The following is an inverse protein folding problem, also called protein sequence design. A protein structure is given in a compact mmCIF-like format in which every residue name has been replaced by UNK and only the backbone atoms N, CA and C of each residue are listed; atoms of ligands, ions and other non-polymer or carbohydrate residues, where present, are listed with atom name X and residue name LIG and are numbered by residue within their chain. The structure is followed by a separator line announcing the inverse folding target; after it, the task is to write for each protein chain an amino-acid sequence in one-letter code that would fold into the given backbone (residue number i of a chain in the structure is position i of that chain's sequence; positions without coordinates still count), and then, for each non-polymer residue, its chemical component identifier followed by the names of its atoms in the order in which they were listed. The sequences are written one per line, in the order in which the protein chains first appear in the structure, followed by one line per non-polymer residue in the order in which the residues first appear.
data_IF_523549189628
#
_entry.id   IF_523549189628
#
_cell.length_a   1.000
_cell.length_b   1.000
_cell.length_c   1.000
_cell.angle_alpha   90.00
_cell.angle_beta   90.00
_cell.angle_gamma   90.00
#
_symmetry.space_group_name_H-M   'P 1'
#
loop_
_entity.id
_entity.type
_entity.pdbx_description
1 polymer ?
#
# COMPACT_ATOMS: atom_id res chain seq x y z
N UNK A 1 8.45 12.30 5.57
CA UNK A 1 6.81 12.54 6.92
C UNK A 1 5.83 12.63 6.01
N UNK A 2 4.70 12.30 6.43
CA UNK A 2 3.03 12.19 6.18
C UNK A 2 2.80 13.32 6.61
N UNK A 3 1.95 14.24 6.40
CA UNK A 3 1.21 15.75 6.74
C UNK A 3 0.10 15.63 6.34
N UNK A 4 -1.03 15.62 7.28
CA UNK A 4 -2.57 16.00 6.69
C UNK A 4 -3.17 17.36 7.29
N UNK A 5 -3.73 18.50 6.69
CA UNK A 5 -3.89 19.63 7.32
C UNK A 5 -5.13 20.22 6.65
N UNK A 6 -6.26 19.40 7.96
CA UNK A 6 -7.67 19.62 8.18
C UNK A 6 -8.47 19.50 6.66
N UNK A 7 -8.00 18.36 6.61
CA UNK A 7 -8.70 17.49 5.54
C UNK A 7 -10.32 17.30 5.72
N UNK A 8 -11.10 17.53 4.62
CA UNK A 8 -12.32 17.19 4.77
C UNK A 8 -12.89 16.17 3.80
N UNK A 9 -13.92 14.95 3.60
CA UNK A 9 -14.02 14.15 2.88
C UNK A 9 -15.56 13.86 2.90
N UNK A 10 -16.23 14.01 2.22
CA UNK A 10 -17.93 13.56 2.12
C UNK A 10 -18.15 12.09 0.95
N UNK A 11 -18.92 11.46 1.14
CA UNK A 11 -19.35 10.59 -0.31
C UNK A 11 -20.80 11.08 -0.40
N UNK A 12 -21.46 10.83 -1.51
CA UNK A 12 -23.15 11.04 -1.82
C UNK A 12 -23.96 10.09 -0.63
N UNK A 13 -24.59 10.56 -0.06
CA UNK A 13 -25.10 9.96 1.03
C UNK A 13 -24.72 9.24 2.17
N UNK A 14 -23.44 10.07 2.30
CA UNK A 14 -22.23 9.90 4.03
C UNK A 14 -21.68 11.39 3.94
N UNK A 15 -22.22 12.67 4.81
CA UNK A 15 -21.92 13.84 4.66
C UNK A 15 -20.70 13.44 6.23
N UNK A 16 -19.76 13.51 5.96
CA UNK A 16 -18.93 14.21 7.56
C UNK A 16 -18.07 13.46 7.48
N UNK A 17 -17.43 11.90 6.83
CA UNK A 17 -16.20 10.99 6.55
C UNK A 17 -15.05 11.62 7.49
N UNK A 18 -15.11 12.98 7.27
CA UNK A 18 -13.86 13.47 7.48
C UNK A 18 -14.54 15.39 7.67
N UNK A 19 -14.13 15.77 8.87
CA UNK A 19 -14.41 17.35 9.02
C UNK A 19 -13.56 17.88 9.85
N UNK A 20 -12.26 18.45 8.86
CA UNK A 20 -10.96 18.81 9.54
C UNK A 20 -9.96 17.85 10.01
N UNK A 21 -9.91 16.77 9.72
CA UNK A 21 -9.11 16.02 10.16
C UNK A 21 -7.32 16.64 10.10
N UNK A 22 -6.95 16.34 11.07
CA UNK A 22 -5.04 17.07 10.74
C UNK A 22 -4.66 15.37 11.67
N UNK A 23 -3.15 15.52 11.11
CA UNK A 23 -2.54 14.34 11.30
C UNK A 23 -0.65 14.41 10.72
N UNK A 24 -0.22 14.46 11.81
CA UNK A 24 1.21 14.63 11.60
C UNK A 24 2.23 12.88 12.09
N UNK A 25 2.69 12.05 10.58
CA UNK A 25 3.47 11.24 10.47
C UNK A 25 4.97 11.19 10.80
N UNK A 26 5.84 11.25 11.48
CA UNK A 26 7.45 11.76 11.19
C UNK A 26 7.82 10.69 10.55
N UNK A 27 9.38 10.68 10.15
CA UNK A 27 9.82 9.52 9.31
C UNK A 27 10.45 8.46 10.73
N UNK A 28 9.69 7.36 10.12
CA UNK A 28 10.31 6.00 10.98
C UNK A 28 9.48 5.78 12.39
N UNK A 29 7.94 6.67 12.43
CA UNK A 29 6.99 6.29 13.12
C UNK A 29 6.23 5.43 12.78
N UNK A 30 6.12 4.05 13.67
CA UNK A 30 5.02 2.79 13.52
C UNK A 30 3.52 3.72 13.91
N UNK A 31 2.48 4.13 13.04
CA UNK A 31 1.37 4.47 13.01
C UNK A 31 0.47 3.25 13.20
N UNK A 32 -0.95 3.24 13.88
CA UNK A 32 -1.75 2.36 13.69
C UNK A 32 -2.78 2.65 13.76
N UNK A 33 -4.14 2.91 12.46
CA UNK A 33 -5.39 3.49 13.16
C UNK A 33 -6.26 2.74 12.96
N UNK A 34 -6.99 2.74 14.44
CA UNK A 34 -8.03 1.98 14.77
C UNK A 34 -9.29 2.68 14.68
N UNK A 35 -10.30 1.71 14.20
CA UNK A 35 -12.01 2.10 14.44
C UNK A 35 -12.66 1.22 14.03
N UNK A 36 -14.36 1.42 13.67
CA UNK A 36 -15.19 0.75 13.39
C UNK A 36 -15.19 0.49 11.97
N UNK A 37 -15.74 -0.63 11.07
CA UNK A 37 -16.20 -0.68 9.83
C UNK A 37 -16.88 0.77 9.05
N UNK A 38 -15.93 0.91 8.26
CA UNK A 38 -16.68 2.01 7.64
C UNK A 38 -16.27 3.63 7.82
N UNK A 39 -15.56 3.77 9.08
CA UNK A 39 -14.97 5.14 9.71
C UNK A 39 -13.93 5.98 8.50
N UNK A 40 -13.76 5.70 7.70
CA UNK A 40 -12.74 5.89 7.14
C UNK A 40 -11.13 5.49 6.51
N UNK A 41 -10.86 4.71 7.73
CA UNK A 41 -9.07 4.09 7.86
C UNK A 41 -8.87 3.98 5.90
N UNK A 42 -9.67 3.06 5.39
CA UNK A 42 -9.18 2.72 3.70
C UNK A 42 -9.00 3.81 2.99
N UNK A 43 -9.91 5.20 3.45
CA UNK A 43 -10.22 6.52 2.45
C UNK A 43 -9.02 7.24 2.85
N UNK A 44 -8.44 7.08 4.28
CA UNK A 44 -7.79 7.50 4.66
C UNK A 44 -6.22 7.23 4.11
N UNK A 45 -6.24 6.45 3.85
CA UNK A 45 -4.50 5.64 3.44
C UNK A 45 -4.60 5.60 1.63
N UNK A 46 -6.06 5.59 0.68
CA UNK A 46 -6.09 6.21 -0.43
C UNK A 46 -5.40 7.67 -0.43
N UNK A 47 -6.25 8.41 0.11
CA UNK A 47 -5.90 9.98 0.25
C UNK A 47 -4.25 10.30 0.16
N UNK A 48 -3.71 9.10 1.44
CA UNK A 48 -2.14 9.30 1.74
C UNK A 48 -1.68 8.59 0.64
N UNK A 49 -2.17 7.65 -0.26
CA UNK A 49 -1.63 7.35 -1.44
C UNK A 49 -1.89 7.99 -2.66
N UNK A 50 -2.44 9.56 -2.53
CA UNK A 50 -3.29 10.11 -3.62
C UNK A 50 -3.32 9.54 -5.03
N UNK A 51 -4.07 8.40 -4.13
CA UNK A 51 -5.23 7.50 -5.10
C UNK A 51 -6.80 8.49 -5.66
N UNK A 52 -6.52 9.08 -4.29
CA UNK A 52 -8.19 9.49 -3.65
C UNK A 52 -7.90 11.21 -3.44
N UNK A 53 -8.22 12.52 -3.42
CA UNK A 53 -8.14 13.53 -3.11
C UNK A 53 -8.82 13.89 -1.97
N UNK A 54 -8.59 14.90 -1.18
CA UNK A 54 -9.41 15.14 -0.07
C UNK A 54 -10.79 16.47 -0.90
N UNK A 55 -11.88 17.04 -0.31
CA UNK A 55 -13.05 17.89 -0.99
C UNK A 55 -11.88 18.78 -0.40
N UNK A 56 -11.78 19.30 0.03
CA UNK A 56 -10.60 20.08 1.15
C UNK A 56 -9.42 20.04 2.13
N UNK A 57 -8.68 20.78 1.97
CA UNK A 57 -7.35 20.52 2.78
C UNK A 57 -6.20 19.56 2.00
N UNK A 58 -5.56 19.43 2.64
CA UNK A 58 -4.21 19.03 2.23
C UNK A 58 -3.38 17.97 2.54
N UNK A 59 -2.89 17.05 1.67
CA UNK A 59 -2.28 15.80 2.16
C UNK A 59 -0.85 15.88 1.24
N UNK A 60 0.09 15.97 2.16
CA UNK A 60 1.84 16.06 1.89
C UNK A 60 2.33 14.86 2.41
N UNK A 61 3.00 13.91 1.16
CA UNK A 61 3.85 13.18 1.37
C UNK A 61 5.31 13.57 1.07
N UNK A 62 6.43 13.45 1.86
CA UNK A 62 7.88 14.01 1.56
C UNK A 62 8.80 13.18 0.57
N UNK A 63 8.23 11.99 0.57
CA UNK A 63 9.09 10.76 -0.12
C UNK A 63 7.79 10.17 -0.83
N UNK A 64 8.07 10.01 -2.19
CA UNK A 64 7.06 9.28 -3.19
C UNK A 64 7.53 7.72 -3.26
N UNK A 65 8.37 7.31 -2.79
CA UNK A 65 8.30 6.36 -2.87
C UNK A 65 6.80 5.25 -1.69
N UNK A 66 6.24 5.36 -1.87
CA UNK A 66 4.77 4.82 -1.33
C UNK A 66 4.67 3.33 -1.87
N UNK A 67 4.39 2.49 -0.51
CA UNK A 67 4.11 1.13 -1.00
C UNK A 67 2.77 0.99 -0.31
N UNK A 68 1.71 0.51 -0.86
CA UNK A 68 0.10 -0.02 -0.72
C UNK A 68 0.03 -1.31 -0.40
N UNK A 69 -0.36 -2.43 1.24
CA UNK A 69 -0.64 -3.34 0.69
C UNK A 69 -1.97 -3.13 0.91
N UNK A 70 -2.90 -4.55 0.12
CA UNK A 70 -4.17 -4.07 0.06
C UNK A 70 -5.03 -5.29 1.03
N UNK A 71 -5.98 -5.39 1.45
CA UNK A 71 -6.37 -6.59 2.40
C UNK A 71 -6.73 -7.27 1.09
N UNK A 72 -7.29 -7.62 -0.01
CA UNK A 72 -7.58 -8.35 -0.59
C UNK A 72 -5.87 -8.50 -1.58
N UNK A 73 -5.15 -9.12 -1.61
CA UNK A 73 -3.96 -9.81 -2.10
C UNK A 73 -4.38 -9.41 -4.19
N UNK A 74 -3.93 -8.41 -4.60
CA UNK A 74 -3.95 -7.97 -5.90
C UNK A 74 -2.88 -8.63 -6.59
N UNK A 75 -2.39 -9.21 -6.94
CA UNK A 75 -1.14 -10.36 -7.80
C UNK A 75 -2.23 -10.22 -9.30
N UNK A 76 -1.04 -10.06 -10.31
CA UNK A 76 -1.25 -9.87 -11.42
C UNK A 76 -1.54 -11.33 -11.67
N UNK A 77 -2.41 -12.32 -12.26
CA UNK A 77 -2.77 -13.57 -12.10
C UNK A 77 -1.70 -14.34 -13.03
N UNK A 78 -1.66 -13.79 -14.36
CA UNK A 78 -0.92 -14.17 -15.63
C UNK A 78 0.58 -13.86 -15.21
N UNK A 79 0.92 -13.60 -14.14
CA UNK A 79 2.42 -13.29 -14.03
C UNK A 79 2.44 -14.25 -12.65
N UNK A 80 4.27 -14.67 -12.68
CA UNK A 80 4.81 -15.41 -11.35
C UNK A 80 4.97 -14.92 -10.44
N UNK A 81 5.40 -15.75 -9.22
CA UNK A 81 5.61 -14.50 -8.02
C UNK A 81 7.15 -13.74 -8.14
N UNK A 82 7.58 -14.19 -8.76
CA UNK A 82 9.14 -13.40 -8.85
C UNK A 82 8.83 -12.08 -9.99
N UNK A 83 7.91 -12.57 -11.09
CA UNK A 83 7.38 -11.19 -11.94
C UNK A 83 6.35 -10.07 -11.22
N UNK A 84 5.66 -10.59 -10.35
CA UNK A 84 4.65 -9.38 -9.56
C UNK A 84 5.73 -8.82 -8.62
N UNK A 85 6.91 -9.71 -7.97
CA UNK A 85 7.93 -9.02 -6.98
C UNK A 85 8.75 -7.91 -8.17
N UNK A 86 9.21 -8.35 -8.91
CA UNK A 86 9.96 -7.63 -10.11
C UNK A 86 9.26 -6.12 -10.67
N UNK A 87 7.78 -6.25 -10.57
CA UNK A 87 6.89 -5.59 -11.40
C UNK A 87 7.46 -3.79 -10.86
N UNK A 88 7.68 -3.27 -10.03
CA UNK A 88 8.25 -1.66 -9.86
C UNK A 88 9.34 -1.53 -10.18
N UNK A 89 9.98 -2.54 -10.18
CA UNK A 89 11.75 -2.45 -11.00
C UNK A 89 11.44 -2.07 -12.46
N UNK A 90 10.31 -2.91 -13.29
CA UNK A 90 10.08 -3.07 -14.47
C UNK A 90 9.35 -1.56 -14.78
N UNK A 91 8.36 -1.12 -13.74
CA UNK A 91 7.81 0.11 -13.92
C UNK A 91 8.66 1.43 -13.87
N UNK A 92 10.10 1.29 -13.78
CA UNK A 92 10.42 2.21 -12.96
C UNK A 92 10.90 3.05 -11.82
N UNK A 93 9.23 2.41 -11.29
CA UNK A 93 9.85 3.37 -9.92
C UNK A 93 10.78 3.05 -8.79
N UNK A 94 11.87 2.02 -9.24
CA UNK A 94 12.75 1.50 -8.13
C UNK A 94 13.93 1.63 -8.88
N UNK A 95 15.24 2.08 -8.20
CA UNK A 95 16.43 2.14 -8.64
C UNK A 95 17.00 0.66 -8.78
N UNK A 96 17.50 0.58 -10.24
CA UNK A 96 17.91 -0.98 -10.55
C UNK A 96 19.11 -1.41 -10.00
N UNK A 97 19.55 -0.91 -9.08
CA UNK A 97 20.51 -1.22 -8.35
C UNK A 97 19.89 -1.97 -7.12
N UNK A 98 18.76 -2.13 -6.56
CA UNK A 98 18.52 -2.72 -5.29
C UNK A 98 17.89 -4.30 -5.88
N UNK A 99 19.08 -4.75 -6.01
CA UNK A 99 19.62 -6.38 -6.47
C UNK A 99 18.09 -7.28 -6.08
N UNK A 100 18.19 -7.56 -7.78
CA UNK A 100 17.42 -8.90 -7.79
C UNK A 100 17.25 -10.49 -6.98
N UNK A 101 17.67 -10.04 -5.74
CA UNK A 101 17.41 -11.18 -5.14
C UNK A 101 15.96 -11.30 -4.53
N UNK A 102 15.52 -11.99 -5.61
CA UNK A 102 13.98 -12.46 -5.47
C UNK A 102 14.22 -13.21 -4.23
N UNK A 103 15.29 -14.23 -4.10
CA UNK A 103 15.35 -15.03 -3.15
C UNK A 103 15.41 -14.57 -1.12
N UNK A 104 16.35 -13.38 -1.18
CA UNK A 104 16.45 -12.70 0.27
C UNK A 104 14.40 -12.15 0.05
N UNK A 105 13.92 -11.67 -0.45
CA UNK A 105 12.54 -11.20 -0.73
C UNK A 105 11.51 -12.34 0.23
N UNK A 106 11.83 -13.16 -0.49
CA UNK A 106 10.86 -14.18 -0.19
C UNK A 106 10.94 -15.25 1.14
N UNK A 107 12.27 -15.13 1.48
CA UNK A 107 12.77 -15.34 2.84
C UNK A 107 12.54 -14.56 4.15
N UNK A 108 12.25 -13.04 4.25
CA UNK A 108 11.47 -12.30 4.47
C UNK A 108 10.26 -12.30 5.15
N UNK A 109 9.88 -12.70 4.06
CA UNK A 109 8.07 -12.99 4.09
C UNK A 109 7.94 -14.42 4.99
N UNK A 110 8.98 -15.08 4.92
CA UNK A 110 9.04 -16.90 4.84
C UNK A 110 8.32 -17.43 3.91
N UNK A 111 8.42 -17.08 2.50
CA UNK A 111 8.11 -18.11 1.60
C UNK A 111 9.50 -18.69 1.03
N UNK A 112 9.52 -20.10 0.37
CA UNK A 112 10.40 -21.35 0.00
C UNK A 112 10.64 -20.18 -1.37
N UNK A 113 12.35 -20.25 -1.54
CA UNK A 113 12.60 -20.09 -3.38
C UNK A 113 11.92 -20.69 -4.24
N UNK A 114 11.79 -21.78 -4.21
CA UNK A 114 10.64 -22.59 -5.27
C UNK A 114 8.85 -22.23 -5.01
N UNK A 115 8.80 -21.39 -5.16
CA UNK A 115 7.34 -20.44 -4.76
C UNK A 115 7.87 -19.42 -6.42
N UNK A 116 8.74 -19.13 -6.53
CA UNK A 116 9.46 -17.88 -7.17
C UNK A 116 8.76 -18.08 -8.66
N UNK A 117 8.84 -19.22 -8.99
CA UNK A 117 8.09 -19.89 -10.81
C UNK A 117 6.65 -19.86 -11.00
N UNK A 118 6.07 -19.83 -9.38
CA UNK A 118 4.69 -20.61 -9.58
C UNK A 118 3.90 -19.10 -9.75
N UNK A 119 2.59 -19.76 -10.62
CA UNK A 119 1.23 -18.45 -10.52
C UNK A 119 0.48 -18.30 -8.99
N UNK A 120 -0.48 -17.51 -9.22
CA UNK A 120 -1.23 -17.10 -8.06
C UNK A 120 -2.26 -18.10 -7.61
N UNK A 121 -2.39 -18.68 -8.70
CA UNK A 121 -3.53 -19.40 -8.77
C UNK A 121 -2.97 -20.80 -8.16
N UNK A 122 -1.93 -20.93 -7.82
CA UNK A 122 -1.32 -22.35 -7.12
C UNK A 122 -0.51 -22.18 -6.02
N UNK A 123 -1.16 -20.87 -5.38
CA UNK A 123 -0.80 -20.71 -4.05
C UNK A 123 -1.65 -20.65 -3.25
N UNK A 124 -1.79 -20.90 -1.90
CA UNK A 124 -2.51 -20.61 -0.82
C UNK A 124 -2.94 -19.42 -0.78
N UNK A 125 -4.11 -19.26 -0.03
CA UNK A 125 -4.50 -18.20 0.36
C UNK A 125 -3.30 -17.32 1.60
N UNK A 126 -3.11 -17.95 2.26
CA UNK A 126 -1.89 -17.13 3.38
C UNK A 126 -0.66 -17.04 2.50
N UNK A 127 -0.47 -17.51 1.74
CA UNK A 127 0.99 -17.51 0.89
C UNK A 127 0.69 -16.15 -0.29
N UNK A 128 -0.27 -15.95 -0.38
CA UNK A 128 -1.02 -14.87 -1.06
C UNK A 128 -0.67 -13.46 -0.43
N UNK A 129 -0.58 -13.22 0.76
CA UNK A 129 -0.83 -12.50 1.74
C UNK A 129 0.54 -12.22 2.00
N UNK A 130 1.60 -13.13 1.75
CA UNK A 130 3.06 -12.77 2.12
C UNK A 130 3.63 -11.81 0.77
#
# INVERSE_FOLDING_TARGET
MIEICSITKNFSGRPGLFAGLSLQIRQGEFVCLLGPSGCGKSTLLRMVSGIELPDRGEVQVSQPSLGVVFQDPRLLRWRTVEENICLPLELGSIAKETGRNISSLLRLVRLDSSVAKLFPHQLSGGMKMR
#
